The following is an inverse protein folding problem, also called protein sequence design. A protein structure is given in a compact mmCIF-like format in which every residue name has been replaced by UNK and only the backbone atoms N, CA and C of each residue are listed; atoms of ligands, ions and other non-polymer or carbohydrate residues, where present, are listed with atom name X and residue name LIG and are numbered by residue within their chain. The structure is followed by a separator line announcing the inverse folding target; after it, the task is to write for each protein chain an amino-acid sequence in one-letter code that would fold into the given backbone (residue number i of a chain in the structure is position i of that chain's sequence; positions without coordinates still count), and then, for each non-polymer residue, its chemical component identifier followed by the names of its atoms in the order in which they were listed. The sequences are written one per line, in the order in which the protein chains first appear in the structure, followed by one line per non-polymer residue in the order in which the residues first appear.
data_IF_134104514933
#
_entry.id   IF_134104514933
#
_cell.length_a   1.000
_cell.length_b   1.000
_cell.length_c   1.000
_cell.angle_alpha   90.00
_cell.angle_beta   90.00
_cell.angle_gamma   90.00
#
_symmetry.space_group_name_H-M   'P 1'
#
loop_
_entity.id
_entity.type
_entity.pdbx_description
1 polymer ?
#
# COMPACT_ATOMS: atom_id res chain seq x y z
N UNK A 1 18.33 0.34 1.85
CA UNK A 1 16.66 0.01 2.35
C UNK A 1 16.63 -0.80 3.52
N UNK A 2 15.75 -0.58 4.73
CA UNK A 2 15.88 -2.19 5.74
C UNK A 2 14.97 -2.45 5.31
N UNK A 3 15.37 -4.03 5.47
CA UNK A 3 14.10 -5.13 4.88
C UNK A 3 12.54 -5.34 5.43
N UNK A 4 12.31 -4.55 6.53
CA UNK A 4 11.12 -4.33 6.96
C UNK A 4 10.71 -2.79 6.27
N UNK A 5 11.00 -2.64 5.59
CA UNK A 5 10.09 -0.97 4.41
C UNK A 5 10.04 -1.69 3.40
N UNK A 6 11.02 -3.28 2.74
CA UNK A 6 10.63 -3.68 1.70
C UNK A 6 9.32 -4.66 1.91
N UNK A 7 9.15 -5.07 2.77
CA UNK A 7 8.35 -5.85 3.48
C UNK A 7 6.87 -5.24 2.90
N UNK A 8 6.91 -3.96 4.03
CA UNK A 8 5.69 -3.06 3.59
C UNK A 8 5.34 -2.81 2.58
N UNK A 9 6.08 -2.45 1.74
CA UNK A 9 6.42 -1.69 0.54
C UNK A 9 5.21 -3.07 -0.38
N UNK A 10 6.03 -4.52 -0.21
CA UNK A 10 5.52 -5.19 -1.15
C UNK A 10 3.92 -5.85 -0.60
N UNK A 11 3.85 -5.50 0.37
CA UNK A 11 2.44 -5.74 1.10
C UNK A 11 1.84 -4.53 0.26
N UNK A 12 2.09 -3.20 0.43
CA UNK A 12 1.24 -2.15 0.31
C UNK A 12 0.47 -2.11 -1.32
N UNK A 13 1.52 -2.56 -2.14
CA UNK A 13 1.47 -2.70 -3.50
C UNK A 13 0.85 -4.23 -4.19
N UNK A 14 0.80 -5.18 -3.44
CA UNK A 14 0.01 -5.95 -3.55
C UNK A 14 -1.18 -6.36 -3.36
N UNK A 15 -1.82 -5.02 -2.26
CA UNK A 15 -2.95 -4.69 -1.42
C UNK A 15 -3.52 -3.46 -3.18
N UNK A 16 -2.99 -2.64 -3.03
CA UNK A 16 -2.99 -2.08 -4.46
C UNK A 16 -3.99 -2.78 -5.64
N UNK A 17 -2.97 -3.97 -5.78
CA UNK A 17 -3.47 -4.23 -6.93
C UNK A 17 -4.44 -4.80 -7.00
N UNK A 18 -4.63 -5.84 -5.84
CA UNK A 18 -5.78 -6.79 -5.52
C UNK A 18 -7.00 -6.04 -5.16
N UNK A 19 -6.86 -5.03 -4.16
CA UNK A 19 -8.07 -4.62 -3.52
C UNK A 19 -8.88 -3.04 -4.68
N UNK A 20 -7.36 -2.42 -5.38
CA UNK A 20 -7.92 -1.30 -6.21
C UNK A 20 -7.91 0.04 -5.08
N UNK A 21 -7.60 0.01 -3.99
CA UNK A 21 -7.25 0.65 -3.20
C UNK A 21 -6.19 0.94 -2.07
N UNK A 22 -5.43 1.85 -1.47
CA UNK A 22 -4.42 1.74 -0.46
C UNK A 22 -4.87 0.85 0.23
N UNK A 23 -4.03 0.27 1.31
CA UNK A 23 -4.59 -0.03 2.80
C UNK A 23 -4.47 1.37 3.98
N UNK A 24 -5.09 0.73 4.98
CA UNK A 24 -5.12 1.68 5.98
C UNK A 24 -3.52 0.95 6.97
N UNK A 25 -3.71 1.78 7.88
CA UNK A 25 -2.61 1.55 9.01
C UNK A 25 -2.81 0.37 10.02
N UNK A 26 -4.11 -0.07 10.00
CA UNK A 26 -4.46 -1.55 10.69
C UNK A 26 -4.39 -2.77 9.36
N UNK A 27 -5.22 -2.65 8.36
CA UNK A 27 -4.67 -3.19 7.57
C UNK A 27 -3.43 -3.90 7.35
N UNK A 28 -2.22 -3.17 7.04
CA UNK A 28 -0.89 -3.09 7.15
C UNK A 28 -0.31 -4.01 8.67
N UNK A 29 -0.56 -3.40 9.31
CA UNK A 29 -0.42 -3.84 10.84
C UNK A 29 -0.81 -5.36 10.97
N UNK A 30 -1.99 -6.13 10.18
CA UNK A 30 -2.28 -7.29 10.42
C UNK A 30 -1.40 -8.60 9.31
N UNK A 31 -1.65 -7.60 8.08
CA UNK A 31 -0.83 -8.38 7.07
C UNK A 31 0.39 -8.21 6.91
N UNK A 32 1.37 -7.67 7.79
CA UNK A 32 3.05 -7.76 7.98
C UNK A 32 3.18 -8.13 9.25
N UNK A 33 2.56 -8.71 10.34
CA UNK A 33 2.74 -8.81 11.54
C UNK A 33 3.49 -8.11 12.21
N UNK A 34 3.88 -6.70 12.49
CA UNK A 34 3.63 -5.64 13.31
C UNK A 34 3.16 -5.94 15.01
N UNK A 35 3.81 -5.54 15.57
CA UNK A 35 3.20 -5.85 16.97
C UNK A 35 2.45 -4.68 17.28
N UNK A 36 2.26 -3.62 16.31
CA UNK A 36 1.46 -2.20 17.00
C UNK A 36 1.24 -1.80 15.71
N UNK A 37 0.13 -0.62 15.57
CA UNK A 37 0.03 0.40 15.09
C UNK A 37 0.78 1.52 14.86
N UNK A 38 1.81 1.76 16.22
CA UNK A 38 3.05 2.59 16.34
C UNK A 38 3.47 2.16 15.89
N UNK A 39 3.60 0.99 15.64
CA UNK A 39 5.36 0.76 14.91
C UNK A 39 4.67 0.65 13.20
N UNK A 40 4.02 0.27 12.67
CA UNK A 40 3.71 0.98 11.36
C UNK A 40 3.77 2.49 11.03
N UNK A 41 3.61 2.76 11.86
CA UNK A 41 3.34 4.40 11.84
C UNK A 41 4.64 4.77 11.89
N UNK A 42 5.73 4.46 12.72
CA UNK A 42 7.27 4.86 12.08
C UNK A 42 7.79 4.40 11.22
N UNK A 43 7.28 3.55 10.78
CA UNK A 43 7.56 2.96 9.40
C UNK A 43 7.50 3.59 8.58
N UNK A 44 6.01 4.18 8.39
CA UNK A 44 5.29 4.88 7.20
C UNK A 44 5.98 6.30 7.03
N UNK A 45 6.48 7.00 8.25
CA UNK A 45 7.18 7.87 8.13
C UNK A 45 8.08 8.16 7.78
N UNK A 46 9.07 6.46 8.39
CA UNK A 46 10.83 6.60 7.67
C UNK A 46 10.76 6.17 5.99
N UNK A 47 9.83 5.57 5.72
CA UNK A 47 9.49 5.69 4.03
C UNK A 47 8.79 6.72 3.55
N UNK A 48 8.22 7.36 4.06
CA UNK A 48 7.62 9.07 3.16
C UNK A 48 9.29 9.85 3.28
N UNK A 49 10.13 9.71 4.48
CA UNK A 49 11.28 11.10 4.55
C UNK A 49 11.83 10.21 3.42
N UNK A 50 11.98 8.52 3.27
CA UNK A 50 13.07 8.05 1.87
C UNK A 50 12.53 8.40 0.58
N UNK A 51 11.62 8.88 0.70
CA UNK A 51 10.84 9.17 -0.78
C UNK A 51 10.31 7.97 -1.67
N UNK A 52 10.08 6.69 -0.62
CA UNK A 52 9.61 5.63 -1.30
C UNK A 52 7.64 5.76 -1.39
N UNK A 53 7.11 6.26 -0.81
CA UNK A 53 5.23 6.59 -0.60
C UNK A 53 5.71 7.84 0.47
N UNK A 54 4.37 8.40 -0.30
CA UNK A 54 3.55 9.42 0.57
C UNK A 54 2.01 8.92 0.74
N UNK A 55 1.44 10.22 1.51
CA UNK A 55 0.37 9.89 2.28
C UNK A 55 -0.10 11.16 3.05
N UNK A 56 -1.84 11.29 3.25
CA UNK A 56 -2.35 12.60 3.56
C UNK A 56 -2.59 11.97 5.12
N UNK A 57 -1.92 12.84 6.53
CA UNK A 57 -1.71 12.67 7.75
C UNK A 57 -3.49 12.52 8.43
N UNK A 58 -3.61 12.14 9.17
CA UNK A 58 -5.15 11.51 9.58
C UNK A 58 -6.17 11.30 8.49
N UNK A 59 -5.79 10.87 7.29
CA UNK A 59 -6.51 10.68 5.84
C UNK A 59 -6.33 8.97 6.05
N UNK A 60 -7.32 7.95 6.00
CA UNK A 60 -7.11 7.02 5.39
C UNK A 60 -7.25 6.67 4.13
N UNK A 61 -6.52 5.39 3.30
CA UNK A 61 -6.69 4.75 2.19
C UNK A 61 -5.76 6.17 1.11
N UNK A 62 -5.18 7.00 1.43
CA UNK A 62 -4.29 8.05 0.84
C UNK A 62 -2.72 7.65 0.32
N UNK A 63 -2.35 6.00 0.74
CA UNK A 63 -1.18 5.87 0.59
C UNK A 63 -1.16 5.85 -1.05
N UNK A 64 0.40 6.43 -1.44
CA UNK A 64 0.73 6.43 -2.93
C UNK A 64 2.47 6.19 -2.62
N UNK A 65 2.75 5.20 -3.87
CA UNK A 65 4.06 4.65 -3.70
C UNK A 65 4.60 5.14 -5.34
N UNK A 66 5.91 5.72 -5.01
CA UNK A 66 6.77 6.37 -5.41
C UNK A 66 6.85 5.18 -7.11
N UNK A 67 6.86 6.29 -8.32
CA UNK A 67 7.14 5.12 -9.28
C UNK A 67 6.05 4.13 -9.64
N UNK A 68 4.56 4.17 -9.09
CA UNK A 68 3.62 3.56 -9.22
C UNK A 68 2.58 4.16 -9.78
N UNK A 69 1.94 4.18 -10.61
CA UNK A 69 0.92 4.68 -11.41
C UNK A 69 -0.61 3.52 -11.57
N UNK A 70 -1.53 4.31 -11.40
CA UNK A 70 -2.74 3.18 -12.10
C UNK A 70 -2.80 3.26 -13.58
N UNK A 71 -3.06 2.22 -14.60
CA UNK A 71 -3.22 2.05 -15.96
C UNK A 71 -4.75 1.53 -16.30
N UNK A 72 -5.18 2.26 -16.88
CA UNK A 72 -6.46 1.90 -17.17
C UNK A 72 -6.64 0.00 -18.13
N UNK A 73 -6.69 -0.12 -17.85
CA UNK A 73 -6.81 -1.90 -18.55
C UNK A 73 -8.01 -1.91 -19.24
N UNK A 74 -7.49 -2.00 -20.66
CA UNK A 74 -8.78 -2.40 -21.93
C UNK A 74 -8.92 -3.45 -21.77
N UNK A 75 -9.87 -3.88 -20.68
CA UNK A 75 -10.70 -5.67 -20.49
C UNK A 75 -11.77 -5.66 -21.56
N UNK A 76 -11.81 -6.93 -22.40
CA UNK A 76 -13.08 -7.28 -22.93
C UNK A 76 -13.90 -7.03 -22.01
N UNK A 77 -15.20 -6.67 -22.60
CA UNK A 77 -16.76 -6.82 -21.60
C UNK A 77 -16.77 -8.19 -21.44
N UNK A 78 -16.42 -9.14 -22.26
CA UNK A 78 -16.80 -10.67 -21.96
C UNK A 78 -16.42 -11.46 -20.68
N UNK A 79 -14.54 -10.79 -20.45
CA UNK A 79 -13.96 -11.34 -19.27
C UNK A 79 -14.26 -10.73 -18.19
N UNK A 80 -15.19 -9.29 -17.94
CA UNK A 80 -15.78 -8.94 -17.05
C UNK A 80 -16.88 -9.86 -16.64
N UNK A 81 -17.33 -10.62 -16.95
CA UNK A 81 -18.89 -10.99 -16.60
C UNK A 81 -18.85 -12.71 -15.90
N UNK A 82 -17.78 -13.31 -16.22
CA UNK A 82 -16.71 -14.55 -15.96
C UNK A 82 -16.77 -14.20 -14.58
N UNK A 83 -16.40 -13.36 -13.55
CA UNK A 83 -15.73 -13.57 -12.50
C UNK A 83 -16.76 -12.58 -11.40
#
# INVERSE_FOLDING_TARGET
MKVEHENMLIFIVKYIKEKGYPPTTREICHGTRYQSTASVNTHLKAMRDAGLINYVDRSPRTITVAGYQYVKKNINKEEIVRR
#
